data_IF_619997408650
#
_entry.id   IF_619997408650
#
_cell.length_a   1.000
_cell.length_b   1.000
_cell.length_c   1.000
_cell.angle_alpha   90.00
_cell.angle_beta   90.00
_cell.angle_gamma   90.00
#
_symmetry.space_group_name_H-M   'P 1'
#
loop_
_entity.id
_entity.type
_entity.pdbx_description
1 polymer ?
#
# COMPACT_ATOMS: atom_id res chain seq x y z
N UNK A 1 -46.06 43.49 -26.80
CA UNK A 1 -45.66 41.78 -27.46
C UNK A 1 -44.54 41.68 -25.84
N UNK A 2 -44.80 40.97 -24.90
CA UNK A 2 -44.16 40.82 -23.66
C UNK A 2 -43.67 39.58 -24.03
N UNK A 3 -42.47 39.63 -24.18
CA UNK A 3 -41.43 38.10 -24.35
C UNK A 3 -40.80 37.81 -23.40
N UNK A 4 -41.61 37.80 -22.32
CA UNK A 4 -41.72 36.96 -21.39
C UNK A 4 -40.46 36.00 -21.71
N UNK A 5 -39.02 36.74 -21.32
CA UNK A 5 -37.87 35.24 -20.99
C UNK A 5 -38.21 34.00 -20.37
N UNK A 6 -39.06 33.18 -20.28
CA UNK A 6 -38.98 32.00 -19.58
C UNK A 6 -37.62 31.19 -19.57
N UNK A 7 -36.68 31.89 -18.36
CA UNK A 7 -35.77 31.08 -18.15
C UNK A 7 -35.94 29.83 -17.97
N UNK A 8 -35.53 28.89 -19.39
CA UNK A 8 -35.39 27.69 -19.36
C UNK A 8 -34.70 26.91 -18.79
N UNK A 9 -34.96 26.20 -17.52
CA UNK A 9 -33.63 25.92 -16.91
C UNK A 9 -33.86 24.15 -17.32
N UNK A 10 -32.83 24.31 -18.70
CA UNK A 10 -32.43 23.03 -19.15
C UNK A 10 -31.42 22.59 -17.86
N UNK A 11 -32.34 21.89 -17.02
CA UNK A 11 -31.59 20.99 -16.54
C UNK A 11 -30.89 19.80 -16.98
N UNK A 12 -29.66 20.26 -17.49
CA UNK A 12 -28.54 19.40 -17.83
C UNK A 12 -28.28 18.08 -16.68
N UNK A 13 -29.14 17.62 -16.23
CA UNK A 13 -28.83 16.32 -15.91
C UNK A 13 -28.02 15.06 -16.73
N UNK A 14 -26.80 15.90 -16.26
CA UNK A 14 -25.34 14.97 -16.91
C UNK A 14 -25.57 13.35 -15.63
N UNK A 15 -26.20 12.31 -16.84
CA UNK A 15 -26.52 11.14 -16.14
C UNK A 15 -25.06 10.48 -15.42
N UNK A 16 -23.70 11.11 -15.50
CA UNK A 16 -22.52 10.84 -14.77
C UNK A 16 -22.43 11.00 -12.98
N UNK A 17 -23.39 11.98 -12.58
CA UNK A 17 -23.59 12.60 -11.33
C UNK A 17 -23.95 11.10 -10.14
N UNK A 18 -24.97 10.55 -10.67
CA UNK A 18 -25.17 9.08 -10.10
C UNK A 18 -24.34 7.72 -10.21
N UNK A 19 -23.79 7.73 -11.21
CA UNK A 19 -22.70 6.61 -11.10
C UNK A 19 -21.42 6.78 -10.53
N UNK A 20 -21.03 8.02 -10.50
CA UNK A 20 -19.62 8.78 -9.40
C UNK A 20 -20.21 8.49 -7.80
N UNK A 21 -21.62 8.93 -7.34
CA UNK A 21 -22.02 8.52 -6.45
C UNK A 21 -22.04 7.07 -5.82
N UNK A 22 -22.59 6.24 -6.86
CA UNK A 22 -22.35 5.00 -6.33
C UNK A 22 -21.26 4.28 -6.38
N UNK A 23 -20.18 4.87 -7.07
CA UNK A 23 -19.04 4.42 -6.99
C UNK A 23 -18.54 4.56 -5.64
N UNK A 24 -17.89 6.28 -5.30
CA UNK A 24 -18.02 6.56 -3.92
C UNK A 24 -18.51 6.05 -3.21
N UNK A 25 -19.63 5.21 -2.45
CA UNK A 25 -20.41 4.85 -1.44
C UNK A 25 -19.74 3.06 -1.58
N UNK A 26 -19.41 2.57 -2.69
CA UNK A 26 -18.91 0.90 -2.53
C UNK A 26 -17.44 1.30 -2.29
N UNK A 27 -16.83 2.35 -2.88
CA UNK A 27 -15.52 2.46 -2.22
C UNK A 27 -15.29 2.47 -0.68
N UNK A 28 -16.29 3.70 -0.87
CA UNK A 28 -16.29 3.79 0.79
C UNK A 28 -16.50 2.78 1.81
N UNK A 29 -17.28 1.70 1.51
CA UNK A 29 -17.71 0.89 2.66
C UNK A 29 -16.17 -0.23 2.72
N UNK A 30 -16.42 -0.73 0.94
CA UNK A 30 -15.08 -1.22 1.13
C UNK A 30 -14.19 -1.45 1.72
N UNK A 31 -13.25 0.11 1.77
CA UNK A 31 -12.48 0.99 2.79
C UNK A 31 -12.80 0.29 4.01
N UNK A 32 -13.90 1.14 4.43
CA UNK A 32 -14.61 0.23 6.20
C UNK A 32 -14.18 -0.96 6.56
N UNK A 33 -14.81 -1.80 5.53
CA UNK A 33 -14.75 -3.06 5.37
C UNK A 33 -13.24 -3.71 5.87
N UNK A 34 -12.25 -3.51 4.80
CA UNK A 34 -11.00 -3.63 4.98
C UNK A 34 -10.02 -3.37 6.23
N UNK A 35 -10.41 -1.81 6.68
CA UNK A 35 -9.69 -1.10 7.74
C UNK A 35 -10.28 -2.16 9.08
N UNK A 36 -11.64 -2.35 9.27
CA UNK A 36 -12.18 -2.99 9.94
C UNK A 36 -11.58 -4.42 9.93
N UNK A 37 -11.23 -5.63 8.93
CA UNK A 37 -10.44 -6.39 9.32
C UNK A 37 -8.71 -6.22 9.43
N UNK A 38 -8.20 -5.21 9.48
CA UNK A 38 -7.34 -5.00 9.56
C UNK A 38 -6.81 -4.56 11.20
N UNK A 39 -8.09 -4.18 11.87
CA UNK A 39 -8.16 -3.80 13.29
C UNK A 39 -8.56 -4.84 13.59
N UNK A 40 -9.09 -5.91 13.61
CA UNK A 40 -9.79 -7.33 14.28
C UNK A 40 -8.21 -7.83 14.17
N UNK A 41 -7.22 -7.63 13.33
CA UNK A 41 -5.95 -8.54 13.44
C UNK A 41 -5.07 -7.82 14.89
N UNK A 42 -5.73 -7.36 15.39
CA UNK A 42 -5.11 -6.57 17.11
C UNK A 42 -5.23 -7.40 17.86
N UNK A 43 -6.55 -8.49 17.72
CA UNK A 43 -6.71 -9.20 18.63
C UNK A 43 -6.25 -10.54 18.65
N UNK A 44 -5.36 -10.80 17.31
CA UNK A 44 -5.42 -12.03 17.29
C UNK A 44 -3.91 -12.38 17.37
N UNK A 45 -3.62 -13.45 18.10
CA UNK A 45 -2.33 -13.57 18.51
C UNK A 45 -1.41 -14.02 17.32
N UNK A 46 0.11 -13.71 17.72
CA UNK A 46 0.94 -13.43 16.48
C UNK A 46 1.51 -15.35 15.66
N UNK A 47 1.28 -16.11 16.53
CA UNK A 47 1.25 -17.71 16.13
C UNK A 47 -0.12 -18.24 15.28
N UNK A 48 -0.61 -17.49 15.52
CA UNK A 48 -2.02 -18.19 14.44
C UNK A 48 -1.85 -17.92 12.52
N UNK A 49 -2.00 -18.92 11.97
CA UNK A 49 -2.42 -18.85 10.53
C UNK A 49 -2.92 -18.23 10.18
N UNK A 50 -4.23 -18.03 10.87
CA UNK A 50 -5.60 -17.15 10.36
C UNK A 50 -4.75 -15.80 10.06
N UNK A 51 -3.91 -15.31 10.63
CA UNK A 51 -3.41 -13.99 10.86
C UNK A 51 -2.88 -13.65 9.53
N UNK A 52 -1.58 -14.88 8.65
CA UNK A 52 -1.68 -14.93 7.60
C UNK A 52 -2.59 -15.11 6.00
N UNK A 53 -3.77 -15.54 6.56
CA UNK A 53 -5.04 -15.35 5.59
C UNK A 53 -5.92 -14.49 5.67
N UNK A 54 -5.84 -13.60 6.85
CA UNK A 54 -6.24 -12.22 6.85
C UNK A 54 -5.07 -10.76 6.20
N UNK A 55 -4.31 -11.07 6.46
CA UNK A 55 -3.49 -10.07 5.64
C UNK A 55 -3.69 -10.74 4.04
N UNK A 56 -3.36 -11.45 3.88
CA UNK A 56 -3.86 -12.41 2.42
C UNK A 56 -4.88 -11.40 1.46
N UNK A 57 -6.54 -11.49 2.69
CA UNK A 57 -7.29 -10.95 2.73
C UNK A 57 -7.65 -9.20 2.19
N UNK A 58 -6.71 -8.90 3.15
CA UNK A 58 -6.87 -7.89 3.42
C UNK A 58 -5.69 -6.87 1.66
N UNK A 59 -5.01 -7.33 1.58
CA UNK A 59 -4.08 -7.38 0.02
C UNK A 59 -5.11 -7.30 -0.79
N UNK A 60 -5.55 -8.06 -0.76
CA UNK A 60 -6.30 -9.19 -2.16
C UNK A 60 -7.98 -7.46 -2.32
N UNK A 61 -8.41 -7.13 -1.07
CA UNK A 61 -9.55 -6.22 -0.95
C UNK A 61 -8.68 -4.86 -1.75
N UNK A 62 -7.23 -4.78 -0.88
CA UNK A 62 -6.71 -3.02 -1.58
C UNK A 62 -6.80 -3.56 -3.34
N UNK A 63 -6.11 -4.11 -3.85
CA UNK A 63 -6.17 -4.78 -5.03
C UNK A 63 -7.35 -4.46 -5.91
N UNK A 64 -8.41 -5.24 -5.39
CA UNK A 64 -9.78 -5.22 -5.79
C UNK A 64 -10.74 -3.63 -5.49
N UNK A 65 -10.14 -3.02 -4.71
CA UNK A 65 -10.47 -0.99 -4.63
C UNK A 65 -10.12 -0.27 -5.54
N UNK A 66 -8.28 -0.77 -5.40
CA UNK A 66 -7.58 -0.18 -6.70
C UNK A 66 -8.22 -0.37 -8.25
N UNK A 67 -8.65 -1.76 -8.64
CA UNK A 67 -8.89 -2.06 -10.06
C UNK A 67 -10.02 -1.59 -9.91
N UNK A 68 -11.19 -1.13 -9.41
CA UNK A 68 -12.52 -0.89 -9.58
C UNK A 68 -12.38 0.60 -9.72
N UNK A 69 -11.48 1.48 -8.58
CA UNK A 69 -11.41 2.88 -9.33
C UNK A 69 -10.77 2.71 -10.63
N UNK A 70 -9.84 2.31 -11.16
CA UNK A 70 -9.06 2.31 -12.28
C UNK A 70 -10.45 2.04 -13.60
N UNK A 71 -11.29 0.70 -13.29
CA UNK A 71 -12.10 0.59 -14.09
C UNK A 71 -13.84 1.57 -14.19
N UNK A 72 -13.94 2.31 -13.28
CA UNK A 72 -15.14 3.06 -13.03
C UNK A 72 -15.12 4.53 -13.11
N UNK A 73 -13.73 5.15 -12.68
CA UNK A 73 -13.44 6.84 -12.35
C UNK A 73 -12.46 7.06 -13.71
N UNK A 74 -11.97 6.19 -14.67
CA UNK A 74 -11.18 6.41 -15.78
C UNK A 74 -12.21 5.90 -16.95
N UNK A 75 -13.72 6.07 -16.88
CA UNK A 75 -14.53 5.72 -17.91
C UNK A 75 -14.58 4.52 -19.06
N UNK A 76 -13.35 3.76 -18.30
CA UNK A 76 -13.00 2.52 -19.17
C UNK A 76 -14.09 1.46 -19.28
N UNK A 77 -15.31 1.09 -18.70
CA UNK A 77 -16.31 0.76 -18.98
C UNK A 77 -16.87 0.27 -20.22
N UNK A 78 -17.05 1.43 -21.11
CA UNK A 78 -17.91 1.78 -22.24
C UNK A 78 -17.10 1.80 -23.39
N UNK A 79 -15.43 2.30 -23.27
CA UNK A 79 -14.55 2.47 -24.40
C UNK A 79 -13.66 1.43 -24.25
N UNK A 80 -13.43 0.67 -23.31
CA UNK A 80 -12.61 -0.51 -22.78
C UNK A 80 -11.27 -0.31 -23.49
N UNK A 81 -11.40 -0.62 -25.20
CA UNK A 81 -10.14 -1.41 -25.43
C UNK A 81 -8.91 -0.08 -25.86
N UNK A 82 -9.03 0.70 -26.07
CA UNK A 82 -7.99 1.63 -26.08
C UNK A 82 -7.59 2.46 -25.30
N UNK A 83 -8.00 2.59 -24.41
CA UNK A 83 -7.32 3.38 -23.08
C UNK A 83 -7.14 2.29 -22.00
N UNK A 84 -7.41 0.82 -22.12
CA UNK A 84 -7.00 -0.04 -21.07
C UNK A 84 -5.15 -0.32 -21.55
N UNK A 85 -5.39 -0.06 -22.84
CA UNK A 85 -3.55 -0.78 -22.93
C UNK A 85 -2.71 0.61 -22.40
N UNK A 86 -3.18 1.69 -22.36
CA UNK A 86 -1.96 3.18 -21.86
C UNK A 86 -2.22 2.97 -20.38
N UNK A 87 -2.95 2.06 -19.95
CA UNK A 87 -2.74 1.84 -17.99
C UNK A 87 -1.92 0.67 -17.89
N UNK A 88 -2.54 -0.49 -18.17
CA UNK A 88 -1.93 -1.75 -18.11
C UNK A 88 -0.25 -1.70 -18.88
N UNK A 89 -0.15 -1.11 -19.45
CA UNK A 89 1.19 -1.42 -20.03
C UNK A 89 1.79 -0.45 -19.09
N UNK A 90 1.98 0.37 -18.34
CA UNK A 90 2.92 1.03 -17.60
C UNK A 90 2.73 0.88 -16.04
N UNK A 91 1.57 -0.32 -15.97
CA UNK A 91 1.59 -1.28 -14.51
C UNK A 91 1.94 -2.05 -14.81
N UNK A 92 1.87 -2.58 -16.13
CA UNK A 92 2.61 -4.02 -16.14
C UNK A 92 4.12 -4.08 -16.06
N UNK A 93 4.66 -2.66 -16.55
CA UNK A 93 6.61 -2.40 -16.55
C UNK A 93 6.74 -2.30 -15.28
N UNK A 94 5.72 -1.49 -14.29
CA UNK A 94 6.16 -1.06 -12.86
C UNK A 94 5.98 -2.39 -11.83
N UNK A 95 5.34 -3.37 -11.95
CA UNK A 95 5.37 -4.63 -11.47
C UNK A 95 6.52 -5.59 -11.71
N UNK A 96 6.83 -5.70 -13.58
CA UNK A 96 7.59 -5.90 -14.01
C UNK A 96 9.12 -5.45 -13.40
N UNK A 97 9.30 -4.29 -13.23
CA UNK A 97 10.54 -3.52 -12.45
C UNK A 97 11.11 -4.01 -11.22
N UNK A 98 10.14 -3.78 -10.52
CA UNK A 98 10.15 -4.50 -9.29
C UNK A 98 10.57 -5.80 -8.56
N UNK A 99 10.20 -6.38 -9.82
CA UNK A 99 10.58 -7.97 -9.98
C UNK A 99 12.00 -7.77 -9.78
N UNK A 100 12.32 -7.46 -10.91
CA UNK A 100 13.85 -7.34 -11.53
C UNK A 100 14.66 -6.93 -10.34
N UNK A 101 14.38 -5.24 -9.91
CA UNK A 101 15.35 -5.02 -9.15
C UNK A 101 14.78 -5.92 -7.95
N UNK A 102 14.04 -6.71 -7.33
CA UNK A 102 14.20 -7.80 -6.20
C UNK A 102 15.05 -8.96 -6.74
N UNK A 103 15.31 -8.72 -7.71
CA UNK A 103 15.85 -10.32 -8.22
C UNK A 103 17.45 -9.41 -8.35
N UNK A 104 17.66 -8.59 -8.57
CA UNK A 104 18.87 -7.68 -9.08
C UNK A 104 19.92 -7.38 -7.58
N UNK A 105 18.97 -7.07 -6.72
CA UNK A 105 18.70 -6.58 -4.91
C UNK A 105 19.56 -8.05 -4.72
N UNK A 106 18.95 -9.39 -4.66
CA UNK A 106 18.77 -10.45 -4.19
C UNK A 106 20.54 -11.08 -4.82
N UNK A 107 20.55 -10.86 -6.22
CA UNK A 107 22.05 -11.24 -6.52
C UNK A 107 22.87 -10.21 -5.89
N UNK A 108 22.83 -8.83 -6.25
CA UNK A 108 23.91 -7.89 -5.74
C UNK A 108 24.09 -8.01 -4.08
N UNK A 109 23.14 -8.38 -3.25
CA UNK A 109 23.66 -9.04 -1.87
C UNK A 109 24.05 -10.23 -2.08
N UNK A 110 24.05 -11.37 -2.90
CA UNK A 110 24.63 -12.86 -2.83
C UNK A 110 26.33 -12.32 -3.15
N UNK A 111 26.45 -11.76 -4.08
CA UNK A 111 27.96 -11.09 -4.26
C UNK A 111 28.75 -10.71 -3.91
N UNK A 112 28.15 -9.66 -3.20
CA UNK A 112 28.42 -8.61 -1.76
C UNK A 112 29.02 -9.55 -1.08
N UNK A 113 27.87 -10.81 -0.15
CA UNK A 113 28.44 -11.64 0.47
C UNK A 113 29.54 -12.44 -0.04
N UNK A 114 29.33 -13.05 -1.07
CA UNK A 114 29.98 -13.82 -1.59
C UNK A 114 31.46 -13.89 -2.01
N UNK A 115 32.11 -12.57 -2.37
CA UNK A 115 33.69 -12.19 -2.90
C UNK A 115 34.22 -10.90 -1.43
N UNK A 116 33.41 -10.30 -0.53
CA UNK A 116 34.06 -9.18 0.19
C UNK A 116 33.69 -9.80 1.56
N UNK A 117 35.36 -10.12 2.15
CA UNK A 117 35.50 -11.30 3.29
C UNK A 117 34.72 -9.88 4.96
N UNK A 118 35.20 -8.52 4.64
CA UNK A 118 34.94 -7.79 5.55
C UNK A 118 33.29 -7.51 5.76
N UNK A 119 32.37 -8.34 4.29
CA UNK A 119 30.94 -8.13 4.73
C UNK A 119 30.05 -9.30 5.37
N UNK A 120 31.24 -10.24 4.79
CA UNK A 120 30.77 -11.48 5.68
C UNK A 120 30.48 -11.41 6.87
N UNK A 121 31.54 -10.95 7.59
CA UNK A 121 31.97 -10.90 9.39
C UNK A 121 30.76 -10.18 9.98
N UNK A 122 30.29 -8.85 9.20
CA UNK A 122 29.31 -7.64 9.26
C UNK A 122 28.08 -8.34 9.24
N UNK A 123 27.85 -9.40 8.48
CA UNK A 123 26.41 -10.21 8.28
C UNK A 123 26.34 -11.36 9.26
N UNK A 124 27.26 -11.98 9.92
CA UNK A 124 27.06 -13.08 10.64
C UNK A 124 27.45 -12.51 11.72
N UNK A 125 27.52 -11.38 12.35
CA UNK A 125 27.87 -10.50 13.75
C UNK A 125 26.32 -10.22 14.34
N UNK A 126 26.05 -11.42 15.35
CA UNK A 126 24.29 -10.64 16.11
C UNK A 126 24.69 -9.28 16.16
N UNK A 127 23.81 -8.56 15.85
CA UNK A 127 23.33 -6.93 16.09
C UNK A 127 23.89 -6.40 17.44
N UNK A 128 25.02 -5.61 16.89
CA UNK A 128 25.24 -5.28 18.31
C UNK A 128 24.45 -4.40 19.37
N UNK A 129 23.92 -5.50 20.57
CA UNK A 129 23.22 -4.72 21.55
C UNK A 129 23.85 -3.26 21.75
N UNK A 130 23.15 -2.55 21.34
CA UNK A 130 22.92 -1.22 22.40
C UNK A 130 23.04 -1.57 23.06
N UNK A 131 23.91 -1.42 24.21
CA UNK A 131 24.42 -1.30 25.53
C UNK A 131 24.07 0.36 25.64
N UNK A 132 23.17 0.97 26.24
CA UNK A 132 22.81 2.34 26.61
C UNK A 132 24.22 2.03 27.97
N UNK A 133 24.88 3.61 27.54
CA UNK A 133 26.20 3.14 28.92
C UNK A 133 25.18 3.65 30.06
N UNK A 134 24.98 3.18 31.24
CA UNK A 134 25.33 3.83 32.34
C UNK A 134 26.46 3.90 33.09
N UNK A 135 26.85 5.42 32.90
CA UNK A 135 27.54 6.48 32.90
C UNK A 135 27.20 7.16 34.14
N UNK A 136 26.54 6.65 35.18
CA UNK A 136 25.88 7.02 36.23
C UNK A 136 25.77 6.51 37.28
N UNK A 137 27.04 5.86 37.99
CA UNK A 137 27.23 5.09 39.74
C UNK A 137 28.38 5.10 39.91
N UNK A 138 29.63 5.60 38.97
CA UNK A 138 30.98 5.53 39.48
C UNK A 138 31.53 6.59 40.39
N UNK A 139 30.41 8.01 40.42
CA UNK A 139 30.76 9.05 41.66
C UNK A 139 29.96 8.86 42.74
N UNK A 140 29.46 7.93 43.60
CA UNK A 140 29.09 8.04 44.57
C UNK A 140 30.10 6.92 45.42
N UNK A 141 31.03 6.16 44.96
CA UNK A 141 31.41 5.28 45.65
C UNK A 141 32.98 6.02 46.24
N UNK A 142 33.06 6.86 45.72
CA UNK A 142 34.99 7.94 46.03
C UNK A 142 34.91 8.80 47.28
N UNK A 143 33.52 8.86 47.99
CA UNK A 143 33.47 9.24 49.13
C UNK A 143 33.30 8.98 51.01
N UNK A 144 33.66 7.75 50.70
CA UNK A 144 34.03 6.50 52.01
C UNK A 144 35.14 5.71 51.82
N UNK A 145 36.10 6.37 51.94
CA UNK A 145 37.51 5.99 52.11
C UNK A 145 38.07 6.99 52.97
#
# INVERSE_FOLDING_TARGET
MEHSSAVEYHEHHGGGTKEIKRVTIILTILTLVELALGYSMIHIPEDNPTRHFVKGVILILMLAKAFYIAGYFMHLKHEIRNMIMTICIPLFLFVWFIIAFLYDGKAYNNNRNAYDPYYKVKSEQPAPVHHEEEEHKGLEKKNME
#
